data_IF_939303126845
#
_entry.id   IF_939303126845
#
_cell.length_a   1.000
_cell.length_b   1.000
_cell.length_c   1.000
_cell.angle_alpha   90.00
_cell.angle_beta   90.00
_cell.angle_gamma   90.00
#
_symmetry.space_group_name_H-M   'P 1'
#
loop_
_entity.id
_entity.type
_entity.pdbx_description
1 polymer ?
#
# COMPACT_ATOMS: atom_id res chain seq x y z
N UNK A 1 -8.31 18.14 -17.18
CA UNK A 1 -9.73 17.42 -16.31
C UNK A 1 -8.74 17.71 -15.16
N UNK A 2 -9.45 17.63 -14.00
CA UNK A 2 -8.26 17.43 -12.62
C UNK A 2 -8.04 15.45 -12.64
N UNK A 3 -7.33 15.92 -11.81
CA UNK A 3 -6.52 13.96 -11.58
C UNK A 3 -7.64 13.45 -10.92
N UNK A 4 -8.30 14.23 -9.73
CA UNK A 4 -8.88 13.01 -9.16
C UNK A 4 -10.35 12.40 -10.52
N UNK A 5 -10.43 13.96 -11.26
CA UNK A 5 -11.90 13.33 -11.85
C UNK A 5 -11.55 11.97 -13.34
N UNK A 6 -10.25 12.29 -13.54
CA UNK A 6 -9.79 11.12 -14.04
C UNK A 6 -9.54 9.64 -13.43
N UNK A 7 -9.50 9.81 -12.47
CA UNK A 7 -9.17 8.70 -11.71
C UNK A 7 -10.75 8.40 -11.11
N UNK A 8 -11.57 8.93 -10.76
CA UNK A 8 -13.28 8.28 -10.33
C UNK A 8 -13.70 8.20 -11.87
N UNK A 9 -13.37 8.65 -13.26
CA UNK A 9 -13.72 7.93 -14.29
C UNK A 9 -12.95 6.13 -14.52
N UNK A 10 -11.68 6.18 -14.83
CA UNK A 10 -11.08 5.17 -14.47
C UNK A 10 -11.71 4.21 -13.38
N UNK A 11 -11.91 4.39 -12.36
CA UNK A 11 -12.57 3.32 -11.26
C UNK A 11 -13.85 2.85 -11.65
N UNK A 12 -14.88 3.73 -12.44
CA UNK A 12 -16.18 3.32 -12.67
C UNK A 12 -16.32 3.06 -13.81
N UNK A 13 -14.85 3.27 -14.94
CA UNK A 13 -14.72 2.78 -16.32
C UNK A 13 -14.51 1.38 -15.80
N UNK A 14 -13.72 0.51 -14.96
CA UNK A 14 -12.83 -0.21 -15.13
C UNK A 14 -14.27 -1.02 -14.67
N UNK A 15 -14.95 -0.89 -13.33
CA UNK A 15 -16.07 -1.34 -12.54
C UNK A 15 -16.74 -1.48 -13.58
N UNK A 16 -17.18 -1.37 -14.35
CA UNK A 16 -18.43 -1.34 -15.65
C UNK A 16 -18.10 -2.14 -16.78
N UNK A 17 -16.54 -2.13 -16.75
CA UNK A 17 -15.48 -3.14 -17.51
C UNK A 17 -15.74 -4.75 -16.60
N UNK A 18 -15.46 -4.57 -16.00
CA UNK A 18 -15.41 -5.71 -14.73
C UNK A 18 -16.97 -6.55 -15.14
N UNK A 19 -17.73 -5.92 -14.78
CA UNK A 19 -18.92 -6.27 -14.45
C UNK A 19 -19.22 -6.44 -15.50
N UNK A 20 -19.52 -6.29 -16.71
CA UNK A 20 -19.92 -6.76 -18.42
C UNK A 20 -18.74 -8.17 -18.32
N UNK A 21 -17.92 -7.88 -18.04
CA UNK A 21 -16.85 -9.72 -18.41
C UNK A 21 -17.49 -10.33 -17.56
N UNK A 22 -18.37 -10.40 -16.38
CA UNK A 22 -18.30 -10.87 -15.12
C UNK A 22 -19.73 -11.36 -15.89
N UNK A 23 -20.46 -10.29 -16.10
CA UNK A 23 -22.00 -11.28 -17.58
C UNK A 23 -21.67 -11.79 -18.27
N UNK A 24 -20.95 -11.51 -18.98
CA UNK A 24 -20.25 -12.49 -20.09
C UNK A 24 -19.92 -14.12 -19.87
N UNK A 25 -19.34 -14.23 -18.70
CA UNK A 25 -18.28 -15.40 -18.31
C UNK A 25 -20.17 -16.16 -17.91
N UNK A 26 -20.51 -15.48 -17.06
CA UNK A 26 -22.10 -16.46 -16.80
C UNK A 26 -23.19 -16.64 -17.79
N UNK A 27 -23.49 -16.09 -18.54
CA UNK A 27 -24.57 -15.70 -19.26
C UNK A 27 -24.35 -16.30 -20.82
N UNK A 28 -23.14 -15.76 -21.25
CA UNK A 28 -22.91 -16.04 -22.79
C UNK A 28 -21.90 -16.79 -23.51
N UNK A 29 -20.50 -17.22 -22.35
CA UNK A 29 -19.63 -17.42 -23.32
C UNK A 29 -18.93 -19.00 -22.43
N UNK A 30 -19.45 -19.77 -23.21
CA UNK A 30 -18.59 -21.13 -22.69
C UNK A 30 -17.46 -21.35 -21.87
N UNK A 31 -17.70 -22.34 -20.79
CA UNK A 31 -15.80 -22.28 -20.22
C UNK A 31 -15.17 -22.78 -20.83
N UNK A 32 -14.74 -23.14 -22.33
CA UNK A 32 -13.83 -23.22 -23.13
C UNK A 32 -13.53 -21.78 -23.66
N UNK A 33 -14.25 -21.29 -24.00
CA UNK A 33 -14.44 -19.99 -24.68
C UNK A 33 -13.53 -19.13 -23.87
N UNK A 34 -14.28 -19.02 -21.98
CA UNK A 34 -13.81 -18.53 -21.02
C UNK A 34 -12.18 -18.65 -20.54
N UNK A 35 -12.06 -20.07 -20.96
CA UNK A 35 -10.29 -20.25 -20.61
C UNK A 35 -9.28 -19.22 -21.34
N UNK A 36 -9.98 -19.56 -22.91
CA UNK A 36 -9.27 -18.61 -24.05
C UNK A 36 -9.00 -16.98 -22.96
N UNK A 37 -10.65 -16.40 -22.96
CA UNK A 37 -10.62 -15.37 -23.02
C UNK A 37 -9.52 -14.78 -21.49
N UNK A 38 -9.14 -15.48 -20.80
CA UNK A 38 -8.67 -15.51 -19.92
C UNK A 38 -6.95 -15.27 -19.58
N UNK A 39 -6.77 -16.65 -20.40
CA UNK A 39 -5.87 -16.74 -21.10
C UNK A 39 -4.54 -15.47 -21.55
N UNK A 40 -6.02 -14.58 -22.72
CA UNK A 40 -5.34 -13.52 -23.47
C UNK A 40 -5.69 -12.53 -22.69
N UNK A 41 -6.10 -12.22 -21.73
CA UNK A 41 -6.67 -10.74 -21.04
C UNK A 41 -6.18 -10.74 -19.48
N UNK A 42 -6.77 -11.57 -18.77
CA UNK A 42 -6.79 -11.60 -17.18
C UNK A 42 -5.94 -12.69 -16.29
N UNK A 43 -4.86 -13.51 -17.22
CA UNK A 43 -4.11 -14.75 -16.10
C UNK A 43 -2.92 -14.07 -16.11
N UNK A 44 -3.04 -14.29 -15.06
CA UNK A 44 -1.32 -14.21 -14.66
C UNK A 44 -0.12 -14.56 -14.59
N UNK A 45 0.69 -13.97 -15.64
CA UNK A 45 1.82 -14.51 -16.14
C UNK A 45 2.94 -15.17 -15.26
N UNK A 46 2.92 -14.54 -14.17
CA UNK A 46 4.18 -15.33 -13.12
C UNK A 46 4.06 -16.40 -12.38
N UNK A 47 2.75 -16.79 -12.60
CA UNK A 47 2.88 -17.97 -11.56
C UNK A 47 2.53 -19.46 -13.02
N UNK A 48 2.83 -20.65 -12.32
CA UNK A 48 3.47 -21.87 -13.43
C UNK A 48 1.93 -21.84 -14.08
N UNK A 49 0.88 -21.80 -13.65
CA UNK A 49 -0.44 -21.86 -14.58
C UNK A 49 -0.43 -20.95 -15.73
N UNK A 50 0.27 -19.46 -15.50
CA UNK A 50 0.54 -18.34 -16.30
C UNK A 50 1.04 -19.09 -17.86
N UNK A 51 2.01 -20.35 -18.25
CA UNK A 51 2.83 -19.92 -18.95
C UNK A 51 2.04 -20.36 -20.37
N UNK A 52 2.42 -19.40 -20.98
CA UNK A 52 1.55 -19.73 -22.45
C UNK A 52 0.71 -18.38 -22.31
N UNK A 53 0.26 -18.07 -21.66
CA UNK A 53 -1.22 -17.02 -21.53
C UNK A 53 0.03 -15.45 -21.96
N UNK A 54 -1.11 -14.64 -22.34
CA UNK A 54 -0.76 -13.26 -22.83
C UNK A 54 -1.22 -12.26 -21.78
N UNK A 55 -1.75 -12.48 -20.99
CA UNK A 55 -2.42 -11.58 -19.59
C UNK A 55 -2.36 -10.04 -19.55
N UNK A 56 -2.96 -9.07 -21.20
CA UNK A 56 -2.57 -8.05 -21.35
C UNK A 56 -2.91 -7.58 -20.40
N UNK A 57 -4.48 -7.46 -19.64
CA UNK A 57 -4.58 -6.41 -18.52
C UNK A 57 -3.91 -6.51 -17.62
N UNK A 58 -3.61 -7.76 -17.28
CA UNK A 58 -2.59 -8.83 -15.76
C UNK A 58 -1.26 -7.24 -16.23
N UNK A 59 -0.74 -7.78 -17.49
CA UNK A 59 0.78 -6.95 -17.71
C UNK A 59 0.46 -5.34 -17.36
N UNK A 60 -0.46 -4.47 -17.82
CA UNK A 60 -0.74 -3.14 -17.59
C UNK A 60 -1.07 -3.13 -16.19
N UNK A 61 -1.97 -3.92 -15.91
CA UNK A 61 -2.07 -3.42 -13.87
C UNK A 61 -0.95 -3.79 -13.33
N UNK A 62 0.01 -4.41 -13.78
CA UNK A 62 1.18 -5.49 -13.11
C UNK A 62 2.20 -3.93 -13.12
N UNK A 63 2.54 -3.57 -14.45
CA UNK A 63 3.43 -2.55 -14.70
C UNK A 63 3.11 -1.10 -13.53
N UNK A 64 1.69 -0.46 -13.76
CA UNK A 64 1.41 0.48 -12.92
C UNK A 64 1.38 0.19 -11.30
N UNK A 65 1.25 -0.74 -10.88
CA UNK A 65 1.35 -0.92 -9.64
C UNK A 65 2.84 -1.10 -8.68
N UNK A 66 3.61 -1.63 -9.70
CA UNK A 66 5.28 -1.42 -9.74
C UNK A 66 5.69 -0.76 -9.38
N UNK A 67 5.31 -0.08 -10.45
CA UNK A 67 5.42 1.89 -10.62
C UNK A 67 5.25 2.47 -9.67
N UNK A 68 3.76 2.64 -9.27
CA UNK A 68 3.64 3.26 -7.88
C UNK A 68 4.64 2.44 -6.31
N UNK A 69 4.72 1.18 -6.56
CA UNK A 69 5.75 0.68 -5.21
C UNK A 69 6.79 1.17 -5.47
N UNK A 70 7.63 0.79 -6.75
CA UNK A 70 8.93 1.84 -6.84
C UNK A 70 9.17 3.24 -6.03
N UNK A 71 7.91 4.02 -6.01
CA UNK A 71 7.97 5.43 -5.60
C UNK A 71 7.81 5.51 -3.89
N UNK A 72 7.60 4.46 -3.21
CA UNK A 72 6.77 4.62 -2.28
C UNK A 72 8.24 4.91 -0.81
N UNK A 73 9.19 3.78 -1.30
CA UNK A 73 10.46 4.01 -0.32
C UNK A 73 10.88 5.24 -0.37
N UNK A 74 11.40 5.39 -1.68
CA UNK A 74 12.11 6.69 -1.60
C UNK A 74 11.63 8.25 -1.14
N UNK A 75 9.77 8.04 -1.77
CA UNK A 75 9.14 9.41 -1.29
C UNK A 75 9.21 9.11 0.19
N UNK A 76 8.51 7.99 0.93
CA UNK A 76 8.80 8.18 2.40
C UNK A 76 10.13 8.43 3.44
N UNK A 77 11.30 7.92 2.43
CA UNK A 77 12.54 8.56 2.73
C UNK A 77 12.68 9.87 2.93
N UNK A 78 12.87 10.47 1.90
CA UNK A 78 12.76 12.00 1.56
C UNK A 78 12.03 12.71 2.04
N UNK A 79 10.44 12.65 2.05
CA UNK A 79 9.86 13.67 2.77
C UNK A 79 9.16 13.38 4.19
N UNK A 80 9.60 12.58 4.66
CA UNK A 80 9.69 12.78 6.32
C UNK A 80 10.75 13.03 6.92
N UNK A 81 12.40 12.60 6.14
CA UNK A 81 13.24 13.14 6.38
C UNK A 81 13.80 14.94 6.08
N UNK A 82 13.00 15.28 4.95
CA UNK A 82 12.80 16.84 5.10
C UNK A 82 11.96 17.17 5.98
N UNK A 83 10.58 16.64 6.55
CA UNK A 83 10.12 16.78 7.39
C UNK A 83 10.57 17.31 8.60
N UNK A 84 10.79 16.53 8.77
CA UNK A 84 12.09 15.82 10.38
C UNK A 84 13.26 16.98 10.50
N UNK A 85 13.73 17.55 9.05
CA UNK A 85 14.37 18.40 9.51
C UNK A 85 13.96 19.87 9.35
N UNK A 86 12.77 20.08 8.78
CA UNK A 86 11.94 21.93 9.01
C UNK A 86 11.80 21.80 11.07
N UNK A 87 11.27 20.56 11.74
CA UNK A 87 11.28 20.95 13.29
C UNK A 87 12.47 21.40 14.33
N UNK A 88 12.56 22.43 14.36
CA UNK A 88 13.44 23.11 15.06
C UNK A 88 13.69 22.77 16.33
N UNK A 89 12.72 22.45 16.77
CA UNK A 89 12.16 21.61 18.51
C UNK A 89 12.07 20.56 18.77
N UNK A 90 12.77 19.87 19.68
CA UNK A 90 12.69 18.37 20.45
C UNK A 90 11.18 18.17 20.65
N UNK A 91 11.03 19.40 21.67
CA UNK A 91 9.87 19.31 22.50
C UNK A 91 8.57 19.40 21.51
N UNK A 92 9.00 20.24 20.21
CA UNK A 92 7.50 20.14 19.74
C UNK A 92 7.07 18.91 18.43
N UNK A 93 8.28 18.28 18.46
CA UNK A 93 8.18 16.51 18.21
C UNK A 93 7.28 15.77 18.79
N UNK A 94 8.04 15.75 20.04
CA UNK A 94 7.47 15.17 21.46
C UNK A 94 5.91 15.03 21.54
N UNK A 95 5.33 16.72 21.02
CA UNK A 95 3.85 16.85 21.33
C UNK A 95 3.26 16.03 20.12
N UNK A 96 3.32 16.73 19.00
CA UNK A 96 2.98 16.29 17.31
C UNK A 96 2.94 14.44 17.76
N UNK A 97 3.62 13.90 18.29
CA UNK A 97 4.21 12.38 18.02
C UNK A 97 2.71 11.92 18.78
N UNK A 98 2.68 12.51 20.04
CA UNK A 98 1.69 12.25 21.40
C UNK A 98 0.54 12.48 20.81
N UNK A 99 -0.09 13.97 20.20
CA UNK A 99 -1.20 14.19 19.85
C UNK A 99 -1.41 12.84 18.64
N UNK A 100 -0.69 12.68 18.00
CA UNK A 100 -1.09 11.71 16.48
C UNK A 100 -1.43 10.94 17.06
N UNK A 101 -0.47 9.89 17.97
CA UNK A 101 -0.96 8.82 18.42
C UNK A 101 -2.26 8.37 18.89
N UNK A 102 -1.95 9.59 20.13
CA UNK A 102 -3.45 9.42 20.76
C UNK A 102 -4.67 9.66 19.96
N UNK A 103 -4.48 10.52 18.30
CA UNK A 103 -5.45 10.31 17.71
C UNK A 103 -5.83 9.27 16.77
N UNK A 104 -5.09 8.73 16.51
CA UNK A 104 -5.07 7.12 16.03
C UNK A 104 -5.46 5.91 16.76
N UNK A 105 -5.15 5.84 18.34
CA UNK A 105 -5.86 5.25 18.91
C UNK A 105 -7.23 5.14 19.18
N UNK A 106 -7.30 6.87 19.07
CA UNK A 106 -9.27 7.29 19.24
C UNK A 106 -9.90 6.38 17.56
N UNK A 107 -9.34 6.75 16.78
CA UNK A 107 -9.41 6.16 15.63
C UNK A 107 -9.58 4.48 15.56
N UNK A 108 -9.24 4.10 16.24
CA UNK A 108 -8.76 2.74 15.84
C UNK A 108 -9.74 2.30 16.75
N UNK A 109 -10.34 3.01 17.92
CA UNK A 109 -11.20 2.46 19.34
C UNK A 109 -12.61 2.74 18.52
N UNK A 110 -12.93 3.85 17.93
CA UNK A 110 -14.17 4.11 16.96
C UNK A 110 -14.27 3.08 15.93
N UNK A 111 -13.45 2.84 15.03
CA UNK A 111 -13.37 1.31 13.86
C UNK A 111 -13.81 0.91 14.22
N UNK A 112 -13.20 -0.06 15.00
CA UNK A 112 -13.35 -1.43 15.98
C UNK A 112 -15.25 -0.90 16.27
N UNK A 113 -15.18 -0.42 17.26
CA UNK A 113 -16.84 -0.11 17.74
C UNK A 113 -17.84 0.15 16.84
N UNK A 114 -17.90 0.39 15.84
CA UNK A 114 -18.55 0.72 14.69
C UNK A 114 -18.41 -0.23 13.83
N UNK A 115 -17.33 -1.27 13.90
CA UNK A 115 -16.87 -2.49 12.81
C UNK A 115 -18.00 -3.62 13.80
N UNK A 116 -17.67 -3.73 15.28
CA UNK A 116 -18.45 -4.74 15.59
C UNK A 116 -20.20 -4.59 16.04
N UNK A 117 -20.13 -3.04 16.01
CA UNK A 117 -21.85 -2.63 15.76
C UNK A 117 -22.56 -3.21 14.42
N UNK A 118 -21.65 -3.40 13.52
CA UNK A 118 -21.99 -3.32 12.03
C UNK A 118 -22.27 -4.89 11.94
N UNK A 119 -21.01 -5.97 12.34
CA UNK A 119 -21.43 -7.14 12.64
C UNK A 119 -22.32 -7.35 13.24
N UNK A 120 -22.55 -7.16 14.29
CA UNK A 120 -23.40 -7.50 15.38
C UNK A 120 -24.65 -7.07 14.91
N UNK A 121 -25.40 -6.25 14.09
CA UNK A 121 -26.92 -5.31 13.82
C UNK A 121 -26.74 -6.94 12.10
N UNK A 122 -25.93 -6.48 11.30
CA UNK A 122 -25.84 -7.89 10.15
C UNK A 122 -26.42 -9.47 10.93
N UNK A 123 -25.88 -10.27 11.73
CA UNK A 123 -25.75 -11.06 12.56
C UNK A 123 -26.96 -11.35 13.29
N UNK A 124 -27.72 -10.18 13.68
CA UNK A 124 -29.17 -10.25 14.68
C UNK A 124 -30.19 -9.87 13.42
N UNK A 125 -30.08 -9.40 12.05
CA UNK A 125 -30.73 -9.85 10.93
C UNK A 125 -30.63 -10.66 10.48
N UNK A 126 -29.49 -12.27 10.48
CA UNK A 126 -29.89 -13.52 9.92
C UNK A 126 -29.11 -13.41 8.58
N UNK A 127 -28.48 -12.03 8.31
CA UNK A 127 -27.57 -12.00 6.90
C UNK A 127 -26.40 -13.10 6.32
N UNK A 128 -26.21 -12.97 7.76
CA UNK A 128 -25.00 -14.25 8.05
C UNK A 128 -25.07 -15.66 7.80
N UNK A 129 -25.40 -16.29 7.43
CA UNK A 129 -25.45 -17.48 7.35
C UNK A 129 -24.62 -18.63 6.22
N UNK A 130 -23.75 -17.69 6.65
CA UNK A 130 -22.73 -18.36 5.90
C UNK A 130 -22.02 -20.02 6.73
N UNK A 131 -22.66 -20.57 6.08
CA UNK A 131 -21.98 -22.06 6.93
C UNK A 131 -20.62 -22.42 6.15
N UNK A 132 -19.42 -22.17 6.94
CA UNK A 132 -18.17 -22.50 6.22
C UNK A 132 -18.26 -23.93 5.98
N UNK A 133 -17.58 -24.04 4.73
CA UNK A 133 -17.57 -25.44 4.48
C UNK A 133 -16.36 -26.17 5.55
N UNK A 134 -17.11 -27.35 6.26
CA UNK A 134 -16.28 -27.93 7.31
C UNK A 134 -15.29 -28.77 6.73
N UNK A 135 -14.97 -29.09 5.29
CA UNK A 135 -14.14 -29.53 4.74
C UNK A 135 -13.02 -29.00 4.10
N UNK A 136 -11.95 -28.85 4.89
CA UNK A 136 -10.93 -27.62 4.47
C UNK A 136 -10.76 -26.73 5.48
N UNK A 137 -10.91 -27.00 6.78
CA UNK A 137 -10.18 -26.11 7.69
C UNK A 137 -8.65 -26.10 7.20
N UNK A 138 -7.98 -25.74 5.95
CA UNK A 138 -6.50 -25.69 6.08
C UNK A 138 -5.99 -25.60 7.74
N UNK A 139 -5.39 -26.71 8.28
CA UNK A 139 -4.43 -26.84 9.86
C UNK A 139 -4.64 -24.95 9.43
N UNK A 140 -4.92 -24.86 11.15
CA UNK A 140 -4.92 -23.41 11.91
C UNK A 140 -3.41 -23.01 11.62
N UNK A 141 -3.15 -22.14 10.42
CA UNK A 141 -1.41 -21.89 10.23
C UNK A 141 -1.38 -21.60 11.22
N UNK A 142 -0.36 -22.10 12.01
CA UNK A 142 0.49 -21.91 13.56
C UNK A 142 0.95 -20.99 13.49
N UNK A 143 -0.24 -20.11 14.09
CA UNK A 143 0.41 -18.32 14.59
C UNK A 143 1.43 -18.55 15.53
N UNK A 144 2.88 -18.78 14.88
CA UNK A 144 3.54 -18.17 15.61
C UNK A 144 3.80 -17.40 16.32
N UNK A 145 4.01 -17.81 17.66
CA UNK A 145 3.44 -16.64 18.82
C UNK A 145 4.41 -15.86 18.88
N UNK A 146 3.61 -14.50 18.28
CA UNK A 146 4.13 -13.24 17.41
C UNK A 146 4.07 -12.77 19.11
N UNK A 147 5.68 -12.37 19.53
CA UNK A 147 5.70 -11.36 20.13
C UNK A 147 5.44 -9.75 20.03
N UNK A 148 4.48 -8.95 20.48
CA UNK A 148 4.10 -7.55 20.00
C UNK A 148 5.52 -6.58 20.11
N UNK A 149 5.86 -6.85 20.93
CA UNK A 149 7.49 -6.18 21.27
C UNK A 149 8.48 -6.36 20.04
N UNK A 150 8.36 -7.40 19.56
CA UNK A 150 9.58 -7.69 18.29
C UNK A 150 9.52 -6.88 17.43
N UNK A 151 8.11 -6.09 17.24
CA UNK A 151 8.26 -5.02 16.11
C UNK A 151 8.72 -3.79 16.40
N UNK A 152 8.96 -3.75 17.38
CA UNK A 152 10.09 -2.45 18.11
C UNK A 152 11.09 -2.95 17.55
N UNK A 153 11.78 -3.66 18.07
CA UNK A 153 13.12 -4.19 17.68
C UNK A 153 13.47 -4.57 16.38
N UNK A 154 12.24 -4.83 15.28
CA UNK A 154 12.24 -5.00 13.88
C UNK A 154 12.27 -3.50 13.27
N UNK A 155 11.58 -2.74 13.88
CA UNK A 155 11.53 -1.41 13.41
C UNK A 155 12.59 -0.68 13.07
N UNK A 156 13.95 -0.96 13.72
CA UNK A 156 15.05 -0.15 13.67
C UNK A 156 16.25 -1.78 12.90
N UNK A 157 16.52 -1.09 11.34
CA UNK A 157 17.00 -1.88 10.32
C UNK A 157 18.53 -2.09 11.03
N UNK A 158 18.86 -3.13 11.08
CA UNK A 158 20.48 -3.34 11.16
C UNK A 158 21.49 -2.97 9.76
N UNK A 159 20.75 -3.09 8.37
CA UNK A 159 20.97 -2.83 6.92
C UNK A 159 20.06 -1.78 6.08
N UNK A 160 20.35 -0.88 6.03
CA UNK A 160 19.51 0.02 5.02
C UNK A 160 19.16 0.04 3.54
N UNK A 161 20.01 -0.91 2.96
CA UNK A 161 19.65 -1.55 1.76
C UNK A 161 18.67 -2.45 1.76
N UNK A 162 18.70 -3.31 3.02
CA UNK A 162 17.88 -4.79 2.91
C UNK A 162 16.21 -3.95 3.07
N UNK A 163 16.32 -2.69 4.52
CA UNK A 163 15.12 -2.00 4.58
C UNK A 163 14.61 -1.62 3.99
N UNK A 164 15.62 -1.02 2.19
CA UNK A 164 15.06 -0.45 1.35
C UNK A 164 14.45 -1.39 0.02
N UNK A 165 14.75 -3.01 0.07
CA UNK A 165 14.65 -4.16 -0.68
C UNK A 165 13.34 -4.10 -0.97
N UNK A 166 12.68 -4.06 0.19
CA UNK A 166 11.77 -4.65 0.69
C UNK A 166 10.14 -3.67 0.52
N UNK A 167 8.82 -3.61 0.21
CA UNK A 167 7.84 -2.70 0.33
C UNK A 167 7.25 -2.86 1.86
N UNK A 168 7.34 -3.90 2.07
CA UNK A 168 7.36 -4.73 3.62
C UNK A 168 7.65 -3.62 5.08
N UNK A 169 8.86 -3.49 4.23
CA UNK A 169 9.80 -3.03 5.49
C UNK A 169 9.70 -1.65 5.89
N UNK A 170 8.89 -0.35 5.41
CA UNK A 170 8.43 0.71 5.65
C UNK A 170 8.34 1.37 7.20
N UNK A 171 8.30 0.36 7.82
CA UNK A 171 9.13 1.26 9.02
C UNK A 171 10.36 1.11 9.61
N UNK A 172 10.89 0.72 8.82
CA UNK A 172 12.47 0.41 8.90
C UNK A 172 12.85 2.05 8.44
N UNK A 173 12.10 1.90 6.90
CA UNK A 173 12.63 3.14 5.97
C UNK A 173 12.09 4.25 6.83
N UNK A 174 11.19 4.07 7.62
CA UNK A 174 10.69 5.54 8.35
C UNK A 174 11.14 5.70 9.75
N UNK A 175 11.84 4.95 9.98
CA UNK A 175 13.17 4.95 11.28
C UNK A 175 14.53 5.63 10.71
N UNK A 176 14.96 5.29 9.67
CA UNK A 176 15.93 5.89 9.03
C UNK A 176 15.89 7.18 8.33
N UNK A 177 14.29 7.52 8.12
CA UNK A 177 14.22 8.83 7.94
C UNK A 177 14.38 9.99 8.69
N UNK A 178 14.03 9.17 10.03
CA UNK A 178 13.89 9.76 11.13
C UNK A 178 15.04 10.31 11.51
N UNK A 179 15.66 9.19 11.83
CA UNK A 179 17.00 9.84 12.16
C UNK A 179 18.04 10.96 11.04
N UNK A 180 18.01 9.98 9.57
CA UNK A 180 18.69 10.97 8.68
C UNK A 180 18.11 12.65 8.87
N UNK A 181 16.50 13.00 9.10
CA UNK A 181 16.11 14.07 9.36
C UNK A 181 16.56 14.81 10.67
N UNK A 182 16.86 14.09 11.38
CA UNK A 182 17.42 14.82 13.11
C UNK A 182 19.05 15.15 12.77
N UNK A 183 19.98 14.59 12.05
CA UNK A 183 21.33 14.37 12.47
C UNK A 183 20.91 15.40 10.94
N UNK A 184 20.35 15.37 10.18
CA UNK A 184 20.74 17.27 9.28
C UNK A 184 19.96 18.42 9.68
N UNK A 185 19.18 18.26 11.11
CA UNK A 185 18.52 19.31 11.38
C UNK A 185 19.67 19.90 12.53
N UNK A 186 20.48 18.83 13.14
CA UNK A 186 21.35 19.34 13.93
C UNK A 186 22.94 19.48 12.86
N UNK A 187 22.99 19.40 11.87
CA UNK A 187 23.83 20.15 11.11
C UNK A 187 23.77 21.07 10.38
N UNK A 188 22.56 22.06 10.91
CA UNK A 188 22.81 23.29 10.34
C UNK A 188 22.99 23.94 8.83
N UNK A 189 24.02 24.56 8.61
CA UNK A 189 24.07 25.31 7.70
C UNK A 189 24.85 24.03 6.68
N UNK A 190 25.68 23.21 7.41
CA UNK A 190 26.55 22.24 6.84
C UNK A 190 25.40 21.40 6.02
N UNK A 191 24.41 20.95 6.78
CA UNK A 191 23.12 20.13 5.91
C UNK A 191 22.99 20.57 4.88
N UNK A 192 22.33 21.91 4.21
CA UNK A 192 22.13 23.11 3.16
C UNK A 192 22.67 21.50 1.96
N UNK A 193 23.62 21.17 0.99
CA UNK A 193 23.44 20.63 0.23
C UNK A 193 22.87 19.76 0.38
N UNK A 194 23.10 18.30 0.97
CA UNK A 194 22.08 17.39 1.60
C UNK A 194 20.70 17.47 1.41
N UNK A 195 19.81 18.45 2.08
CA UNK A 195 18.95 18.96 2.36
C UNK A 195 18.48 19.21 0.63
N UNK A 196 19.06 20.35 0.02
CA UNK A 196 18.81 20.51 -1.11
C UNK A 196 18.67 19.38 -2.33
N UNK A 197 19.67 18.26 -1.82
CA UNK A 197 19.21 16.80 -3.01
C UNK A 197 18.21 16.33 -2.60
N UNK A 198 17.74 16.26 -1.22
CA UNK A 198 16.76 15.68 -0.92
C UNK A 198 15.00 16.42 -1.40
N UNK A 199 15.18 17.48 -1.17
CA UNK A 199 14.36 18.25 -1.88
C UNK A 199 14.07 18.20 -3.59
N UNK A 200 15.30 17.91 -4.29
CA UNK A 200 15.26 18.06 -6.01
C UNK A 200 14.68 16.25 -6.13
N UNK A 201 15.33 15.28 -5.57
CA UNK A 201 14.71 13.75 -5.27
C UNK A 201 13.38 13.51 -5.17
N UNK A 202 13.23 14.50 -3.95
CA UNK A 202 11.20 14.76 -3.59
C UNK A 202 10.33 15.60 -4.85
N UNK A 203 10.77 16.22 -5.93
CA UNK A 203 10.59 16.60 -7.09
C UNK A 203 10.37 15.51 -8.02
N UNK A 204 11.77 14.91 -8.13
CA UNK A 204 11.69 13.59 -9.22
C UNK A 204 10.62 12.81 -8.85
N UNK A 205 10.49 12.32 -7.53
CA UNK A 205 9.67 11.08 -7.70
C UNK A 205 8.22 11.95 -7.70
N UNK A 206 7.79 13.05 -7.61
CA UNK A 206 6.47 13.25 -7.93
C UNK A 206 6.49 13.78 -8.91
N UNK A 207 7.23 13.85 -10.12
CA UNK A 207 7.05 13.73 -11.69
C UNK A 207 7.02 12.45 -11.89
N UNK A 208 7.94 11.55 -11.38
CA UNK A 208 7.52 10.44 -11.72
C UNK A 208 6.37 9.75 -11.59
N UNK A 209 5.50 10.34 -10.42
CA UNK A 209 3.93 9.68 -9.94
C UNK A 209 3.28 10.27 -10.96
N UNK A 210 3.40 11.65 -11.16
CA UNK A 210 2.17 12.62 -12.37
C UNK A 210 2.14 12.21 -13.33
N UNK A 211 3.42 11.25 -14.10
CA UNK A 211 3.60 10.81 -15.36
C UNK A 211 3.02 9.03 -15.04
N UNK A 212 3.15 8.36 -14.26
CA UNK A 212 1.96 7.65 -13.98
C UNK A 212 0.95 7.72 -13.93
N UNK A 213 0.48 8.72 -13.25
CA UNK A 213 -1.16 8.86 -12.82
C UNK A 213 -1.82 9.35 -14.41
N UNK A 214 -1.43 10.14 -15.33
CA UNK A 214 -1.13 10.54 -16.41
C UNK A 214 -1.56 9.93 -17.55
N UNK A 215 -0.36 9.03 -17.68
CA UNK A 215 -0.18 8.62 -19.15
C UNK A 215 -0.35 7.14 -18.94
N UNK A 216 -0.54 6.41 -17.49
CA UNK A 216 -1.01 5.34 -17.96
C UNK A 216 -2.62 5.10 -17.22
#
# INVERSE_FOLDING_TARGET
MSVVKKMMIALVGGLAVGLLFLFLRENVISEEGWAIVNKLLFQDITVPEGVGAIGIFYIVGQIFMKGLQLAIVPLVLVSLSLAMCSISNSTKLGRIAGTTLAGFFGFYVCGAALGCTIAYIVKSMGLFNVTLPSEGVAEAATIDAFNPLAVVVNAVPSNITDAASTNNSILAIVVVAIILGLCLNQMGERGEPLKKVLENLSEVINMWLTFLINKI
#
